data_IF_304899959523
#
_entry.id   IF_304899959523
#
_cell.length_a   1.000
_cell.length_b   1.000
_cell.length_c   1.000
_cell.angle_alpha   90.00
_cell.angle_beta   90.00
_cell.angle_gamma   90.00
#
_symmetry.space_group_name_H-M   'P 1'
#
loop_
_entity.id
_entity.type
_entity.pdbx_description
1 polymer ?
#
# COMPACT_ATOMS: atom_id res chain seq x y z
N UNK A 1 2.47 -11.18 -15.81
CA UNK A 1 3.37 -11.93 -15.53
C UNK A 1 3.74 -11.27 -13.99
N UNK A 2 3.56 -11.83 -12.54
CA UNK A 2 4.27 -11.45 -11.10
C UNK A 2 5.63 -11.50 -11.64
N UNK A 3 6.53 -10.51 -11.16
CA UNK A 3 8.48 -11.00 -10.85
C UNK A 3 8.15 -11.27 -9.49
N UNK A 4 8.77 -12.36 -9.01
CA UNK A 4 9.18 -13.01 -7.38
C UNK A 4 10.44 -12.46 -7.62
N UNK A 5 11.42 -11.57 -6.38
CA UNK A 5 12.32 -10.85 -6.19
C UNK A 5 12.56 -11.09 -4.75
N UNK A 6 13.53 -11.82 -4.63
CA UNK A 6 14.33 -11.77 -3.24
C UNK A 6 15.21 -11.26 -2.67
N UNK A 7 15.10 -10.18 -1.75
CA UNK A 7 15.36 -9.18 -1.32
C UNK A 7 15.91 -9.71 0.82
N UNK A 8 16.99 -9.07 0.98
CA UNK A 8 17.45 -9.10 2.44
C UNK A 8 16.80 -8.64 3.11
N UNK A 9 16.17 -9.08 4.47
CA UNK A 9 15.37 -8.24 4.99
C UNK A 9 16.35 -6.85 5.39
N UNK A 10 15.48 -5.66 5.09
CA UNK A 10 15.74 -4.16 5.45
C UNK A 10 16.06 -3.77 6.78
N UNK A 11 15.60 -4.73 7.96
CA UNK A 11 15.70 -4.13 9.21
C UNK A 11 16.55 -4.88 9.75
N UNK A 12 17.11 -6.44 9.94
CA UNK A 12 18.08 -7.00 10.13
C UNK A 12 18.86 -7.65 9.18
N UNK A 13 18.91 -7.34 7.62
CA UNK A 13 20.01 -8.07 7.01
C UNK A 13 20.36 -9.62 6.85
N UNK A 14 19.62 -10.44 8.29
CA UNK A 14 20.09 -11.54 7.91
C UNK A 14 18.71 -12.72 7.19
N UNK A 15 17.73 -12.29 7.19
CA UNK A 15 16.88 -13.47 6.34
C UNK A 15 16.47 -12.96 5.16
N UNK A 16 16.52 -14.02 4.17
CA UNK A 16 15.81 -13.47 2.49
C UNK A 16 14.10 -13.78 2.80
N UNK A 17 13.88 -12.22 1.88
CA UNK A 17 12.20 -11.85 1.86
C UNK A 17 12.07 -11.93 0.40
N UNK A 18 10.67 -12.88 0.27
CA UNK A 18 10.31 -12.99 -0.92
C UNK A 18 9.33 -11.86 -1.54
N UNK A 19 9.53 -11.12 -1.97
CA UNK A 19 8.89 -10.12 -2.64
C UNK A 19 8.24 -10.71 -3.83
N UNK A 20 6.64 -10.65 -4.48
CA UNK A 20 6.21 -10.87 -5.26
C UNK A 20 5.57 -8.81 -5.95
N UNK A 21 5.88 -8.48 -7.06
CA UNK A 21 5.94 -7.26 -7.95
C UNK A 21 4.46 -7.79 -8.26
N UNK A 22 3.18 -6.84 -8.31
CA UNK A 22 2.36 -6.99 -8.98
C UNK A 22 2.37 -5.92 -10.08
N UNK A 23 2.20 -5.90 -11.24
CA UNK A 23 2.73 -4.96 -12.14
C UNK A 23 1.46 -3.84 -12.11
N UNK A 24 1.59 -2.46 -12.31
CA UNK A 24 0.04 -2.00 -13.27
C UNK A 24 -0.22 -2.39 -14.10
N UNK A 25 -1.90 -2.33 -13.91
CA UNK A 25 -2.70 -3.40 -15.02
C UNK A 25 -4.00 -1.97 -15.06
N UNK A 26 -3.85 -1.44 -16.46
CA UNK A 26 -5.44 -0.59 -17.07
C UNK A 26 -6.60 -1.80 -17.06
N UNK A 27 -7.72 -2.22 -17.23
CA UNK A 27 -8.58 -2.36 -17.69
C UNK A 27 -9.56 -1.56 -17.67
N UNK A 28 -9.69 -1.21 -19.24
CA UNK A 28 -11.46 -0.96 -19.75
C UNK A 28 -12.54 -1.72 -19.47
N UNK A 29 -13.56 -1.40 -18.80
CA UNK A 29 -14.84 -1.84 -18.56
C UNK A 29 -15.82 -1.22 -19.14
N UNK A 30 -16.67 -2.27 -19.98
CA UNK A 30 -17.41 -1.71 -21.09
C UNK A 30 -18.63 -2.27 -20.34
N UNK A 31 -19.60 -1.83 -19.90
CA UNK A 31 -21.04 -2.43 -19.18
C UNK A 31 -22.25 -2.91 -20.53
N UNK A 32 -22.67 -3.84 -20.71
CA UNK A 32 -23.48 -4.09 -21.75
C UNK A 32 -25.00 -2.91 -21.66
N UNK A 33 -25.37 -2.37 -20.88
CA UNK A 33 -26.25 -1.61 -20.49
C UNK A 33 -25.86 -0.12 -20.70
N UNK A 34 -24.74 0.49 -20.89
CA UNK A 34 -24.28 1.80 -20.64
C UNK A 34 -24.12 2.34 -22.33
N UNK A 35 -24.98 2.88 -23.15
CA UNK A 35 -24.88 3.51 -24.14
C UNK A 35 -23.81 3.84 -24.83
N UNK A 36 -21.94 3.21 -25.13
CA UNK A 36 -21.28 3.84 -25.34
C UNK A 36 -20.11 4.23 -24.15
N UNK A 37 -20.34 4.31 -22.76
CA UNK A 37 -20.08 4.31 -21.55
C UNK A 37 -19.19 3.33 -21.07
N UNK A 38 -17.89 3.94 -21.53
CA UNK A 38 -16.14 3.49 -21.06
C UNK A 38 -15.63 3.76 -19.98
N UNK A 39 -15.77 2.90 -19.02
CA UNK A 39 -15.14 3.05 -17.68
C UNK A 39 -13.20 2.78 -17.75
N UNK A 40 -12.61 3.74 -17.63
CA UNK A 40 -10.92 2.86 -17.06
C UNK A 40 -11.31 2.44 -15.57
N UNK A 41 -10.43 0.71 -15.82
CA UNK A 41 -10.60 0.98 -14.39
C UNK A 41 -8.61 0.61 -14.19
N UNK A 42 -8.35 1.46 -12.97
CA UNK A 42 -6.96 1.61 -13.00
C UNK A 42 -6.68 0.91 -12.10
N UNK A 43 -5.95 -0.43 -11.77
CA UNK A 43 -5.09 -0.83 -11.10
C UNK A 43 -3.86 -0.44 -10.47
N UNK A 44 -3.22 0.36 -9.50
CA UNK A 44 -1.90 0.45 -9.40
C UNK A 44 -0.75 -0.54 -8.90
N UNK A 45 0.01 -0.30 -9.65
CA UNK A 45 1.19 -1.46 -9.22
C UNK A 45 1.75 -1.44 -7.79
N UNK A 46 1.88 -2.97 -7.22
CA UNK A 46 2.45 -2.64 -5.86
C UNK A 46 2.98 -3.95 -5.59
N UNK A 47 4.07 -3.69 -4.68
CA UNK A 47 5.15 -4.74 -4.45
C UNK A 47 4.03 -5.61 -2.97
N UNK A 48 4.11 -6.73 -2.75
CA UNK A 48 3.79 -7.42 -2.16
C UNK A 48 4.55 -8.51 -1.51
N UNK A 49 4.59 -8.22 0.13
CA UNK A 49 5.26 -9.18 0.65
C UNK A 49 4.86 -10.42 0.98
N UNK A 50 5.26 -11.58 1.29
CA UNK A 50 5.06 -12.84 0.81
C UNK A 50 5.11 -13.53 2.33
N UNK A 51 6.35 -12.70 3.33
CA UNK A 51 6.62 -13.61 4.63
C UNK A 51 6.96 -12.30 5.55
N UNK A 52 6.74 -12.61 6.98
CA UNK A 52 7.44 -11.52 7.72
C UNK A 52 8.87 -11.76 8.37
N UNK A 53 9.70 -11.24 8.34
CA UNK A 53 10.81 -11.34 8.96
C UNK A 53 10.88 -12.18 10.20
N UNK A 54 11.30 -13.36 10.79
CA UNK A 54 10.80 -14.74 11.96
C UNK A 54 11.82 -14.13 12.82
N UNK A 55 13.55 -13.54 12.17
CA UNK A 55 14.31 -13.30 13.47
C UNK A 55 13.80 -11.94 13.55
N UNK A 56 13.70 -11.14 13.22
CA UNK A 56 13.29 -9.45 13.67
C UNK A 56 11.87 -8.94 14.10
N UNK A 57 10.72 -10.19 14.07
CA UNK A 57 9.69 -10.09 14.07
C UNK A 57 8.67 -9.30 13.64
N UNK A 58 9.28 -8.43 12.81
CA UNK A 58 8.79 -7.50 11.73
C UNK A 58 7.46 -7.95 10.78
N UNK A 59 6.55 -7.53 11.16
CA UNK A 59 5.45 -7.93 10.53
C UNK A 59 5.44 -7.47 8.40
N UNK A 60 4.88 -7.96 7.97
CA UNK A 60 4.82 -8.05 6.73
C UNK A 60 4.39 -6.40 6.36
N UNK A 61 3.23 -5.66 7.07
CA UNK A 61 2.96 -4.39 6.86
C UNK A 61 3.89 -3.10 6.51
N UNK A 62 5.10 -3.71 7.99
CA UNK A 62 5.55 -2.64 8.43
C UNK A 62 7.60 -2.79 7.46
N UNK A 63 7.57 -3.98 6.47
CA UNK A 63 8.52 -4.10 5.66
C UNK A 63 7.72 -3.50 4.56
N UNK A 64 6.46 -3.75 4.16
CA UNK A 64 6.28 -3.14 2.59
C UNK A 64 6.19 -1.14 3.25
N UNK A 65 6.17 -1.14 4.39
CA UNK A 65 6.29 0.43 4.63
C UNK A 65 7.43 1.08 4.15
N UNK A 66 8.30 -0.02 5.36
CA UNK A 66 9.69 0.39 4.75
C UNK A 66 10.08 0.39 3.38
N UNK A 67 9.35 -0.20 2.38
CA UNK A 67 10.24 -0.45 1.13
C UNK A 67 9.56 0.76 0.40
N UNK A 68 8.42 1.13 0.24
CA UNK A 68 7.25 1.89 -0.04
C UNK A 68 8.16 3.56 0.42
N UNK A 69 8.81 3.38 1.19
CA UNK A 69 8.78 4.51 2.34
C UNK A 69 8.39 5.99 2.48
N UNK A 70 6.74 4.90 3.01
CA UNK A 70 5.64 5.37 3.53
C UNK A 70 6.34 5.70 4.84
N UNK A 71 6.18 7.12 5.60
CA UNK A 71 6.33 7.24 6.51
C UNK A 71 4.81 7.37 6.89
N UNK A 72 5.03 6.44 8.53
CA UNK A 72 3.50 5.98 8.97
C UNK A 72 3.18 7.61 9.56
N UNK A 73 2.60 8.65 9.15
CA UNK A 73 2.14 10.07 9.80
C UNK A 73 1.38 9.71 11.29
N UNK A 74 1.78 10.20 11.98
CA UNK A 74 1.13 9.63 13.26
C UNK A 74 -0.19 10.17 13.77
N UNK A 75 -0.71 9.76 14.38
CA UNK A 75 -2.24 9.82 14.70
C UNK A 75 -2.64 11.30 14.75
N UNK A 76 -1.37 11.99 16.04
CA UNK A 76 -1.70 13.24 16.27
C UNK A 76 -1.40 14.70 15.01
N UNK A 77 -0.65 14.25 14.35
CA UNK A 77 -0.27 14.99 13.18
C UNK A 77 -1.52 14.66 11.87
N UNK A 78 -2.02 13.76 11.52
CA UNK A 78 -3.44 13.59 11.10
C UNK A 78 -4.34 14.28 11.49
N UNK A 79 -4.36 14.38 13.24
CA UNK A 79 -5.41 15.24 14.17
C UNK A 79 -4.98 17.18 13.20
N UNK A 80 -3.67 17.73 13.63
CA UNK A 80 -3.02 18.86 13.26
C UNK A 80 -3.62 18.99 11.88
N UNK A 81 -4.00 18.43 10.59
CA UNK A 81 -3.58 18.25 9.16
C UNK A 81 -5.33 18.31 9.15
N UNK A 82 -6.29 17.83 9.94
CA UNK A 82 -7.69 17.53 9.92
C UNK A 82 -8.12 19.21 10.32
N UNK A 83 -7.63 19.72 11.53
CA UNK A 83 -7.89 20.85 12.50
C UNK A 83 -7.26 21.98 11.40
N UNK A 84 -6.35 21.95 11.04
CA UNK A 84 -5.79 23.01 10.05
C UNK A 84 -6.61 23.32 8.77
N UNK A 85 -7.13 22.25 8.40
CA UNK A 85 -8.07 22.13 7.24
C UNK A 85 -9.57 22.25 7.54
N UNK A 86 -9.62 22.99 8.89
CA UNK A 86 -11.34 23.25 9.14
C UNK A 86 -12.25 22.35 9.35
N UNK A 87 -11.63 21.05 9.42
CA UNK A 87 -12.49 19.71 9.61
C UNK A 87 -12.75 19.80 11.35
N UNK A 88 -13.98 19.75 11.51
CA UNK A 88 -14.12 18.99 12.94
C UNK A 88 -14.00 17.81 13.20
N UNK A 89 -13.08 17.38 14.04
CA UNK A 89 -12.82 15.88 14.35
C UNK A 89 -13.59 14.76 15.72
N UNK A 90 -14.45 15.87 15.95
CA UNK A 90 -15.48 15.60 17.42
C UNK A 90 -17.00 15.91 16.64
N UNK A 91 -17.67 15.27 16.78
CA UNK A 91 -19.07 15.62 16.73
C UNK A 91 -19.90 16.03 17.97
N UNK A 92 -19.88 17.68 18.58
CA UNK A 92 -20.53 17.35 19.78
C UNK A 92 -22.26 16.86 19.55
N UNK A 93 -22.39 15.79 20.15
CA UNK A 93 -23.89 14.87 20.21
C UNK A 93 -24.29 15.69 21.66
#
# INVERSE_FOLDING_TARGET
MSSETVIQCPFCGKETITILRIPFVSKTVTSKCRAGGRVKKIQKGRDDVLSGCSECGKTKKEVIARLDNKEEISHEDRLKRLLESGLPTKIET
#
